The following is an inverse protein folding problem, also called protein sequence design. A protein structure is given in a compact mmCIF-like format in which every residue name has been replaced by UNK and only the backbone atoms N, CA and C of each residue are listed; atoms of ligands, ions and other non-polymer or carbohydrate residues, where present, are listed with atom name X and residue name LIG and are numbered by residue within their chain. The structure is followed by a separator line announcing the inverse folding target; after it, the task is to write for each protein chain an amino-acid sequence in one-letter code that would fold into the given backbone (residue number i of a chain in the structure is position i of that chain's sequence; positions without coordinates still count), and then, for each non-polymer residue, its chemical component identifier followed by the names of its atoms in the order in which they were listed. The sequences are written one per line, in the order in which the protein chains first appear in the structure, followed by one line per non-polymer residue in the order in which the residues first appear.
data_IF_523453932907
#
_entry.id   IF_523453932907
#
_cell.length_a   1.000
_cell.length_b   1.000
_cell.length_c   1.000
_cell.angle_alpha   90.00
_cell.angle_beta   90.00
_cell.angle_gamma   90.00
#
_symmetry.space_group_name_H-M   'P 1'
#
loop_
_entity.id
_entity.type
_entity.pdbx_description
1 polymer ?
#
# COMPACT_ATOMS: atom_id res chain seq x y z
N UNK A 1 -11.03 21.40 5.45
CA UNK A 1 -11.48 19.94 5.29
C UNK A 1 -10.10 19.05 5.47
N UNK A 2 -10.70 18.13 5.89
CA UNK A 2 -9.57 17.20 5.77
C UNK A 2 -9.73 16.58 4.61
N UNK A 3 -8.06 16.93 3.66
CA UNK A 3 -8.13 15.77 2.24
C UNK A 3 -8.92 14.38 2.44
N UNK A 4 -9.44 13.99 1.63
CA UNK A 4 -9.87 12.29 1.78
C UNK A 4 -8.75 12.08 1.61
N UNK A 5 -8.12 10.61 2.72
CA UNK A 5 -6.77 9.82 2.53
C UNK A 5 -6.97 9.14 1.43
N UNK A 6 -6.19 8.69 0.43
CA UNK A 6 -5.71 8.42 -0.91
C UNK A 6 -5.26 7.20 -0.52
N UNK A 7 -4.66 5.94 -0.46
CA UNK A 7 -4.08 4.50 -0.42
C UNK A 7 -3.89 4.02 1.02
N UNK A 8 -3.26 3.43 1.45
CA UNK A 8 -3.26 3.36 2.22
C UNK A 8 -2.82 4.12 3.36
N UNK A 9 -3.23 3.77 4.79
CA UNK A 9 -3.01 4.47 6.19
C UNK A 9 -1.94 4.09 6.62
N UNK A 10 -1.17 5.04 7.61
CA UNK A 10 -0.22 4.72 8.13
C UNK A 10 0.09 3.33 8.92
N UNK A 11 -1.08 3.06 9.63
CA UNK A 11 -1.08 1.84 10.15
C UNK A 11 -1.01 0.53 9.79
N UNK A 12 -1.91 0.98 8.16
CA UNK A 12 -2.06 -0.23 7.64
C UNK A 12 -0.34 -0.72 7.00
N UNK A 13 -0.09 -0.06 5.95
CA UNK A 13 1.70 0.39 6.22
C UNK A 13 2.64 -0.40 6.73
N UNK A 14 2.83 0.46 8.08
CA UNK A 14 3.25 -0.18 9.21
C UNK A 14 3.01 -1.75 9.57
N UNK A 15 1.64 -2.46 9.84
CA UNK A 15 1.63 -4.02 9.65
C UNK A 15 2.02 -4.27 8.28
N UNK A 16 1.72 -3.85 6.95
CA UNK A 16 2.50 -4.73 6.11
C UNK A 16 3.66 -4.60 6.15
N UNK A 17 4.76 -3.59 6.32
CA UNK A 17 6.06 -3.79 6.75
C UNK A 17 6.88 -4.93 7.94
N UNK A 18 6.05 -4.58 8.79
CA UNK A 18 6.07 -6.03 9.92
C UNK A 18 5.60 -7.22 9.64
N UNK A 19 5.30 -7.21 8.61
CA UNK A 19 4.22 -8.56 8.10
C UNK A 19 5.60 -9.15 7.41
N UNK A 20 6.00 -8.15 5.96
CA UNK A 20 6.77 -8.36 5.27
C UNK A 20 8.29 -8.83 5.82
N UNK A 21 8.31 -8.10 6.83
CA UNK A 21 9.87 -8.18 7.43
C UNK A 21 9.89 -9.17 8.66
N UNK A 22 8.97 -9.82 9.03
CA UNK A 22 8.83 -11.17 10.07
C UNK A 22 9.60 -12.30 9.58
N UNK A 23 10.41 -12.75 8.90
CA UNK A 23 11.22 -13.58 7.98
C UNK A 23 12.40 -13.14 7.36
N UNK A 24 13.46 -12.34 7.99
CA UNK A 24 14.40 -11.54 7.13
C UNK A 24 15.04 -12.72 6.96
N UNK A 25 16.33 -12.74 6.14
CA UNK A 25 17.17 -13.56 5.05
C UNK A 25 17.81 -14.36 6.38
N UNK A 26 18.61 -15.39 6.96
CA UNK A 26 19.47 -15.58 7.25
C UNK A 26 20.62 -15.55 6.93
N UNK A 27 21.06 -15.25 5.97
CA UNK A 27 22.32 -14.33 5.29
C UNK A 27 22.41 -13.18 5.37
N UNK A 28 23.00 -12.18 5.77
CA UNK A 28 23.31 -10.72 5.93
C UNK A 28 23.46 -9.79 4.68
N UNK A 29 24.25 -10.57 3.73
CA UNK A 29 24.32 -10.31 2.34
C UNK A 29 23.03 -10.04 1.24
N UNK A 30 22.13 -10.83 1.50
CA UNK A 30 20.87 -10.80 1.05
C UNK A 30 20.14 -9.86 1.62
N UNK A 31 20.07 -8.85 2.94
CA UNK A 31 19.22 -7.95 3.17
C UNK A 31 19.15 -7.04 2.80
N UNK A 32 20.28 -6.36 1.94
CA UNK A 32 19.62 -5.36 0.93
C UNK A 32 18.59 -5.27 -0.07
N UNK A 33 19.07 -6.43 -0.49
CA UNK A 33 17.77 -7.51 -1.86
C UNK A 33 16.72 -7.66 -1.30
N UNK A 34 16.33 -7.77 -0.14
CA UNK A 34 15.39 -8.28 0.70
C UNK A 34 14.48 -7.11 1.11
N UNK A 35 14.85 -6.02 1.52
CA UNK A 35 14.35 -4.85 1.79
C UNK A 35 14.37 -4.05 0.65
N UNK A 36 14.58 -4.65 -0.60
CA UNK A 36 14.57 -3.93 -1.96
C UNK A 36 13.11 -4.51 -2.53
N UNK A 37 12.76 -5.74 -1.98
CA UNK A 37 11.85 -6.14 -2.19
C UNK A 37 11.02 -6.16 -1.77
N UNK A 38 11.19 -5.79 -0.22
CA UNK A 38 9.57 -5.18 0.57
C UNK A 38 9.25 -3.95 0.09
N UNK A 39 10.14 -3.02 -0.25
CA UNK A 39 10.07 -1.82 -0.74
C UNK A 39 9.01 -1.63 -1.98
N UNK A 40 9.01 -2.77 -2.57
CA UNK A 40 8.46 -2.82 -3.50
C UNK A 40 7.22 -3.12 -3.52
N UNK A 41 6.87 -4.25 -3.15
CA UNK A 41 5.38 -5.17 -2.45
C UNK A 41 5.07 -3.64 -1.46
N UNK A 42 5.40 -3.31 -0.97
CA UNK A 42 5.02 -2.19 -0.35
C UNK A 42 3.97 -1.33 -1.01
N UNK A 43 5.33 -0.75 -2.44
CA UNK A 43 4.03 0.18 -3.19
C UNK A 43 3.34 -0.06 -4.36
N UNK A 44 3.69 -1.44 -4.49
CA UNK A 44 2.25 -2.23 -5.36
C UNK A 44 0.90 -2.35 -4.29
N UNK A 45 1.17 -2.80 -3.04
CA UNK A 45 0.03 -2.96 -2.58
C UNK A 45 -0.69 -1.46 -2.29
N UNK A 46 -0.27 -0.78 -1.37
CA UNK A 46 -0.49 1.07 -1.85
C UNK A 46 -0.97 1.44 -3.21
N UNK A 47 -0.21 0.79 -4.41
CA UNK A 47 -1.27 1.60 -5.77
C UNK A 47 -1.98 0.97 -5.94
N UNK A 48 -2.73 -0.70 -5.33
CA UNK A 48 -4.02 -0.97 -5.33
C UNK A 48 -4.69 -0.59 -4.40
N UNK A 49 -4.76 0.12 -2.91
CA UNK A 49 -5.89 0.51 -2.35
C UNK A 49 -6.27 2.08 -2.73
N UNK A 50 -4.73 2.82 -3.82
CA UNK A 50 -4.98 3.77 -4.45
C UNK A 50 -6.22 3.59 -5.73
N UNK A 51 -5.55 3.19 -6.47
CA UNK A 51 -6.76 2.42 -7.69
C UNK A 51 -8.20 1.94 -6.84
N UNK A 52 -8.43 1.28 -6.34
CA UNK A 52 -9.46 1.47 -5.23
C UNK A 52 -10.14 2.27 -5.21
N UNK A 53 -9.42 3.45 -4.52
CA UNK A 53 -10.22 4.57 -4.14
C UNK A 53 -10.68 5.70 -5.00
N UNK A 54 -9.92 5.44 -6.09
CA UNK A 54 -10.18 6.63 -7.63
C UNK A 54 -11.53 5.57 -8.29
N UNK A 55 -11.22 4.34 -8.00
CA UNK A 55 -12.58 4.13 -9.14
C UNK A 55 -13.85 4.05 -8.12
N UNK A 56 -13.78 3.71 -6.53
CA UNK A 56 -15.17 3.88 -5.68
C UNK A 56 -15.51 5.47 -5.76
N UNK A 57 -14.63 6.27 -6.21
CA UNK A 57 -14.70 7.61 -6.64
C UNK A 57 -15.82 8.16 -7.88
N UNK A 58 -15.51 7.35 -9.06
CA UNK A 58 -16.00 7.43 -10.39
C UNK A 58 -16.93 6.92 -10.27
N UNK A 59 -17.48 5.63 -9.41
CA UNK A 59 -18.47 5.09 -9.37
C UNK A 59 -19.64 5.75 -8.38
N UNK A 60 -19.22 7.14 -7.40
CA UNK A 60 -19.91 7.63 -7.05
C UNK A 60 -20.02 8.88 -7.99
N UNK A 61 -19.64 9.87 -8.60
CA UNK A 61 -19.40 10.80 -9.57
C UNK A 61 -20.90 10.42 -10.61
N UNK A 62 -20.74 9.25 -10.59
CA UNK A 62 -21.85 8.69 -12.02
C UNK A 62 -22.96 8.66 -11.41
N UNK A 63 -22.65 8.60 -10.24
CA UNK A 63 -24.17 7.82 -9.60
C UNK A 63 -25.41 9.07 -9.25
N UNK A 64 -25.37 10.42 -9.38
CA UNK A 64 -25.45 11.55 -8.90
C UNK A 64 -26.03 12.63 -9.95
N UNK A 65 -26.03 11.57 -11.40
CA UNK A 65 -26.48 12.14 -12.52
C UNK A 65 -27.53 11.69 -12.70
N UNK A 66 -28.81 11.46 -12.27
CA UNK A 66 -29.93 10.96 -12.17
C UNK A 66 -31.54 11.59 -11.27
#
# INVERSE_FOLDING_TARGET
MAEPQVGMSRTELERLVRWLVRRPPGDPAKLVPFLAEVLVEVVEENNKAVAAHLAGRDAREDGEGF
#
